data_IF_983582960990
#
_entry.id   IF_983582960990
#
_cell.length_a   1.000
_cell.length_b   1.000
_cell.length_c   1.000
_cell.angle_alpha   90.00
_cell.angle_beta   90.00
_cell.angle_gamma   90.00
#
_symmetry.space_group_name_H-M   'P 1'
#
loop_
_entity.id
_entity.type
_entity.pdbx_description
1 polymer ?
#
# COMPACT_ATOMS: atom_id res chain seq x y z
N UNK A 1 -37.04 -26.79 22.05
CA UNK A 1 -36.42 -26.45 23.16
C UNK A 1 -35.16 -27.48 23.23
N UNK A 2 -34.00 -27.02 22.49
CA UNK A 2 -32.77 -28.38 22.53
C UNK A 2 -32.13 -27.98 23.85
N UNK A 3 -32.08 -28.91 24.59
CA UNK A 3 -30.86 -28.93 25.63
C UNK A 3 -29.70 -29.06 25.36
N UNK A 4 -28.95 -28.21 26.10
CA UNK A 4 -27.59 -28.13 25.76
C UNK A 4 -26.88 -29.22 26.57
N UNK A 5 -27.24 -30.45 26.11
CA UNK A 5 -26.98 -31.84 27.45
C UNK A 5 -25.37 -33.08 27.30
N UNK A 6 -24.86 -32.21 25.96
CA UNK A 6 -23.91 -32.99 24.65
C UNK A 6 -22.48 -32.31 24.46
N UNK A 7 -21.95 -31.72 25.33
CA UNK A 7 -20.57 -31.55 25.73
C UNK A 7 -19.97 -31.78 26.73
N UNK A 8 -20.40 -32.37 27.46
CA UNK A 8 -19.82 -33.56 29.01
C UNK A 8 -19.11 -34.40 28.35
N UNK A 9 -17.97 -34.27 27.73
CA UNK A 9 -17.02 -35.44 27.33
C UNK A 9 -16.04 -35.27 26.53
N UNK A 10 -15.99 -33.59 25.69
CA UNK A 10 -15.13 -33.47 24.78
C UNK A 10 -14.18 -33.32 25.61
N UNK A 11 -13.16 -34.06 24.77
CA UNK A 11 -11.66 -33.61 25.19
C UNK A 11 -11.16 -32.13 25.22
N UNK A 12 -10.11 -31.99 25.99
CA UNK A 12 -9.78 -30.51 26.42
C UNK A 12 -9.19 -29.86 24.87
N UNK A 13 -8.27 -31.31 24.21
CA UNK A 13 -7.98 -30.88 22.88
C UNK A 13 -8.55 -30.35 21.52
N UNK A 14 -10.15 -31.25 21.66
CA UNK A 14 -10.90 -30.70 20.72
C UNK A 14 -11.78 -29.52 21.01
N UNK A 15 -11.89 -29.11 22.05
CA UNK A 15 -12.52 -27.87 23.22
C UNK A 15 -11.68 -26.68 22.40
N UNK A 16 -9.91 -27.22 22.75
CA UNK A 16 -8.84 -26.18 22.45
C UNK A 16 -8.80 -25.60 20.72
N UNK A 17 -9.15 -26.64 20.08
CA UNK A 17 -9.26 -26.43 18.65
C UNK A 17 -10.44 -25.75 18.10
N UNK A 18 -11.59 -25.88 19.23
CA UNK A 18 -12.87 -25.02 18.28
C UNK A 18 -12.65 -23.87 18.67
N UNK A 19 -12.55 -23.25 20.22
CA UNK A 19 -11.73 -22.37 20.68
C UNK A 19 -11.07 -21.51 19.69
N UNK A 20 -9.58 -22.16 19.30
CA UNK A 20 -8.61 -21.64 18.62
C UNK A 20 -9.44 -21.29 17.12
N UNK A 21 -9.97 -22.24 15.89
CA UNK A 21 -11.11 -22.02 15.13
C UNK A 21 -12.02 -20.58 15.18
N UNK A 22 -12.84 -20.49 16.33
CA UNK A 22 -13.70 -19.42 16.32
C UNK A 22 -12.54 -18.15 16.66
N UNK A 23 -11.57 -18.28 16.91
CA UNK A 23 -10.79 -17.24 16.94
C UNK A 23 -10.33 -17.02 16.07
N UNK A 24 -9.98 -17.48 15.23
CA UNK A 24 -9.14 -17.26 14.11
C UNK A 24 -10.68 -16.34 12.96
N UNK A 25 -11.54 -17.04 12.79
CA UNK A 25 -12.74 -16.48 12.04
C UNK A 25 -13.16 -15.28 12.57
N UNK A 26 -12.83 -15.20 13.92
CA UNK A 26 -13.47 -13.67 14.13
C UNK A 26 -12.28 -12.69 13.55
N UNK A 27 -11.08 -13.37 13.80
CA UNK A 27 -9.80 -12.23 13.87
C UNK A 27 -10.21 -11.85 11.98
N UNK A 28 -10.10 -13.19 11.29
CA UNK A 28 -10.59 -12.59 9.82
C UNK A 28 -11.61 -11.40 9.62
N UNK A 29 -12.93 -12.12 10.16
CA UNK A 29 -14.28 -11.00 9.94
C UNK A 29 -13.66 -9.87 10.26
N UNK A 30 -13.13 -9.39 11.34
CA UNK A 30 -12.38 -8.24 12.11
C UNK A 30 -11.45 -7.50 10.85
N UNK A 31 -10.29 -7.97 10.40
CA UNK A 31 -10.07 -7.73 9.10
C UNK A 31 -10.57 -7.21 7.57
N UNK A 32 -11.78 -8.18 7.73
CA UNK A 32 -12.54 -7.45 6.19
C UNK A 32 -12.90 -6.48 6.84
N UNK A 33 -14.05 -6.23 7.91
CA UNK A 33 -14.64 -5.24 8.38
C UNK A 33 -13.71 -3.96 7.98
N UNK A 34 -12.94 -4.19 9.00
CA UNK A 34 -11.49 -2.73 8.73
C UNK A 34 -11.00 -2.41 7.47
N UNK A 35 -11.26 -3.90 6.06
CA UNK A 35 -10.87 -3.52 4.96
C UNK A 35 -11.67 -2.44 4.38
N UNK A 36 -13.36 -2.99 4.50
CA UNK A 36 -14.59 -2.43 3.87
C UNK A 36 -14.54 -1.17 3.97
N UNK A 37 -14.85 -0.51 6.21
CA UNK A 37 -14.37 0.65 6.43
C UNK A 37 -13.83 1.64 5.57
N UNK A 38 -12.19 0.96 5.26
CA UNK A 38 -11.20 1.52 4.61
C UNK A 38 -11.33 1.76 3.12
N UNK A 39 -11.86 0.98 2.51
CA UNK A 39 -12.74 0.78 1.12
C UNK A 39 -13.98 2.20 1.04
N UNK A 40 -14.95 1.98 1.69
CA UNK A 40 -15.84 2.93 1.50
C UNK A 40 -15.40 4.35 2.07
N UNK A 41 -14.38 4.89 2.69
CA UNK A 41 -13.44 5.89 3.30
C UNK A 41 -13.32 6.56 1.71
N UNK A 42 -12.61 5.93 1.26
CA UNK A 42 -12.25 6.23 -0.31
C UNK A 42 -13.19 6.53 -1.41
N UNK A 43 -13.92 5.19 -0.95
CA UNK A 43 -15.12 5.71 -2.04
C UNK A 43 -15.97 6.84 -2.38
N UNK A 44 -16.03 7.01 -0.84
CA UNK A 44 -16.82 8.82 -0.36
C UNK A 44 -16.19 9.84 -0.67
N UNK A 45 -14.98 9.74 -1.04
CA UNK A 45 -13.90 10.55 -1.21
C UNK A 45 -14.03 10.76 -2.92
N UNK A 46 -13.70 9.78 -3.38
CA UNK A 46 -13.97 9.85 -4.80
C UNK A 46 -15.19 10.16 -5.92
N UNK A 47 -16.28 9.97 -4.83
CA UNK A 47 -17.72 10.07 -5.00
C UNK A 47 -17.52 11.97 -5.03
N UNK A 48 -17.34 12.53 -4.12
CA UNK A 48 -16.69 13.83 -3.51
C UNK A 48 -16.37 14.20 -4.64
N UNK A 49 -15.41 14.07 -5.37
CA UNK A 49 -14.57 14.80 -6.44
C UNK A 49 -15.08 14.51 -7.57
N UNK A 50 -16.00 13.65 -8.09
CA UNK A 50 -16.62 13.39 -9.21
C UNK A 50 -17.58 14.15 -9.17
N UNK A 51 -18.44 14.87 -8.14
CA UNK A 51 -19.76 15.60 -8.23
C UNK A 51 -18.77 16.93 -8.27
N UNK A 52 -17.70 17.40 -7.93
CA UNK A 52 -16.99 18.47 -8.24
C UNK A 52 -16.50 18.83 -9.61
N UNK A 53 -16.75 17.64 -10.62
CA UNK A 53 -16.32 17.78 -11.94
C UNK A 53 -15.01 18.47 -12.35
N UNK A 54 -13.90 17.90 -11.32
CA UNK A 54 -12.56 18.92 -11.21
C UNK A 54 -11.60 17.69 -12.40
N UNK A 55 -11.47 18.54 -13.61
CA UNK A 55 -10.45 17.58 -14.01
C UNK A 55 -9.10 17.02 -14.00
N UNK A 56 -8.83 18.12 -13.08
CA UNK A 56 -7.20 17.93 -12.01
C UNK A 56 -7.66 17.83 -10.73
N UNK A 57 -8.66 17.15 -10.30
CA UNK A 57 -8.43 16.94 -8.73
C UNK A 57 -7.41 15.96 -8.64
N UNK A 58 -6.79 16.59 -7.17
CA UNK A 58 -5.65 16.70 -6.19
C UNK A 58 -5.32 14.89 -6.02
N UNK A 59 -6.23 14.28 -5.91
CA UNK A 59 -6.21 12.75 -5.52
C UNK A 59 -5.65 11.91 -5.42
N UNK A 60 -4.91 12.26 -6.45
CA UNK A 60 -3.98 11.07 -7.89
C UNK A 60 -2.16 11.63 -7.55
N UNK A 61 -2.31 12.78 -6.68
CA UNK A 61 -1.32 13.00 -6.45
C UNK A 61 -0.43 12.67 -5.96
N UNK A 62 0.42 12.41 -5.59
CA UNK A 62 1.93 11.84 -5.15
C UNK A 62 1.77 12.60 -3.87
N UNK A 63 2.11 12.21 -2.36
CA UNK A 63 2.45 12.99 -1.51
C UNK A 63 3.60 13.31 -1.45
N UNK A 64 4.95 12.36 -2.03
CA UNK A 64 6.30 12.57 -1.37
C UNK A 64 6.56 11.33 -0.79
N UNK A 65 5.92 10.17 0.15
CA UNK A 65 5.24 9.75 0.70
C UNK A 65 5.41 7.94 0.00
N UNK A 66 5.68 7.32 0.50
CA UNK A 66 6.74 5.44 0.04
C UNK A 66 6.18 4.75 0.97
N UNK A 67 5.41 3.71 0.71
CA UNK A 67 5.22 2.44 1.28
C UNK A 67 6.28 1.34 1.69
N UNK A 68 6.03 0.41 2.45
CA UNK A 68 7.65 -0.23 2.30
C UNK A 68 8.13 -1.11 1.19
N UNK A 69 6.64 -1.45 0.34
CA UNK A 69 7.36 -2.12 -1.39
C UNK A 69 7.66 -1.19 -2.36
N UNK A 70 8.20 0.21 -1.43
CA UNK A 70 8.74 1.61 -2.68
C UNK A 70 7.19 2.38 -3.50
N UNK A 71 6.16 1.78 -3.60
CA UNK A 71 5.32 2.23 -4.06
C UNK A 71 5.13 4.12 -3.00
N UNK A 72 4.65 4.50 -4.82
CA UNK A 72 4.08 6.47 -3.92
C UNK A 72 3.24 6.47 -3.09
N UNK A 73 2.74 6.88 -2.17
CA UNK A 73 1.84 7.47 -1.75
C UNK A 73 1.08 8.24 -2.49
N UNK A 74 -0.02 8.10 -2.87
CA UNK A 74 -1.00 9.11 -3.60
C UNK A 74 -2.05 9.66 -2.36
N UNK A 75 -2.75 10.81 -2.61
CA UNK A 75 -3.27 11.61 -1.70
C UNK A 75 -4.70 10.59 -0.86
N UNK A 76 -5.42 10.26 -2.21
CA UNK A 76 -6.59 9.14 -1.78
C UNK A 76 -6.38 8.13 -1.11
N UNK A 77 -5.16 7.38 -1.44
CA UNK A 77 -4.71 6.39 -0.24
C UNK A 77 -5.22 6.84 0.94
N UNK A 78 -4.52 7.88 1.50
CA UNK A 78 -5.11 7.93 3.30
C UNK A 78 -6.42 8.47 3.72
N UNK A 79 -7.40 8.42 2.52
CA UNK A 79 -8.51 8.35 2.90
C UNK A 79 -8.91 6.72 3.40
N UNK A 80 -8.17 5.93 3.10
CA UNK A 80 -8.47 4.48 3.55
C UNK A 80 -8.18 4.69 5.25
N UNK A 81 -7.20 5.57 5.73
CA UNK A 81 -6.61 5.07 7.02
C UNK A 81 -7.62 5.28 8.05
N UNK A 82 -7.91 6.26 8.33
CA UNK A 82 -8.98 6.49 9.30
C UNK A 82 -10.30 5.61 10.07
N UNK A 83 -10.99 5.56 8.50
CA UNK A 83 -12.37 4.41 8.49
C UNK A 83 -11.51 2.96 9.31
N UNK A 84 -10.12 2.55 8.79
CA UNK A 84 -9.77 1.45 9.17
C UNK A 84 -9.27 1.51 10.11
N UNK A 85 -8.61 2.15 10.72
CA UNK A 85 -7.75 2.20 11.87
C UNK A 85 -8.64 2.11 13.16
N UNK A 86 -10.03 3.21 12.75
CA UNK A 86 -11.43 2.86 13.89
C UNK A 86 -11.54 1.58 13.91
N UNK A 87 -11.78 1.02 13.40
CA UNK A 87 -12.19 -0.59 13.17
C UNK A 87 -11.06 -1.79 13.79
N UNK A 88 -9.91 -1.09 13.56
CA UNK A 88 -9.10 -2.39 14.02
C UNK A 88 -9.08 -1.82 14.92
N UNK A 89 -8.47 -0.93 15.61
CA UNK A 89 -8.71 -0.55 17.39
C UNK A 89 -9.44 -1.07 18.12
N UNK A 90 -10.94 -1.23 17.44
CA UNK A 90 -12.16 -1.45 18.00
C UNK A 90 -11.90 -3.19 18.42
N UNK A 91 -11.42 -3.79 17.48
CA UNK A 91 -11.51 -5.35 16.68
C UNK A 91 -10.03 -5.55 17.54
N UNK A 92 -9.09 -4.55 17.95
CA UNK A 92 -7.59 -5.23 18.86
C UNK A 92 -6.90 -5.92 17.25
N UNK A 93 -6.90 -5.49 16.23
CA UNK A 93 -6.32 -5.78 15.13
C UNK A 93 -5.09 -5.05 14.86
N UNK A 94 -4.27 -5.39 13.98
CA UNK A 94 -3.34 -4.64 13.89
C UNK A 94 -3.70 -3.01 13.13
N UNK A 95 -3.05 -1.55 13.08
CA UNK A 95 -3.90 -0.85 12.40
C UNK A 95 -2.88 -1.22 11.17
N UNK A 96 -3.71 0.06 9.94
CA UNK A 96 -3.10 -0.17 8.28
C UNK A 96 -1.69 0.18 8.54
N UNK A 97 -0.93 -0.22 7.13
CA UNK A 97 0.34 -0.04 6.79
C UNK A 97 0.32 1.73 6.79
N UNK A 98 1.46 2.61 7.09
CA UNK A 98 1.66 4.05 7.22
C UNK A 98 2.85 4.23 6.21
N UNK A 99 2.20 5.21 4.73
CA UNK A 99 3.12 5.73 4.23
C UNK A 99 4.48 6.56 5.04
N UNK A 100 5.82 6.08 4.48
CA UNK A 100 7.06 6.56 5.27
C UNK A 100 7.61 7.78 4.40
N UNK A 101 8.15 8.73 4.97
CA UNK A 101 9.23 9.70 3.95
C UNK A 101 9.94 8.82 3.43
N UNK A 102 10.69 8.94 1.93
CA UNK A 102 11.42 8.51 1.38
C UNK A 102 12.84 8.08 2.39
N UNK A 103 13.04 9.33 2.81
CA UNK A 103 14.70 9.58 3.79
C UNK A 103 14.46 8.08 4.94
N UNK A 104 13.47 7.58 5.70
CA UNK A 104 13.04 6.91 6.15
C UNK A 104 12.98 5.31 5.68
N UNK A 105 12.33 5.29 4.36
CA UNK A 105 12.28 4.53 3.12
C UNK A 105 13.65 3.87 3.18
N UNK A 106 14.64 4.59 3.04
CA UNK A 106 16.13 4.30 2.76
C UNK A 106 16.92 4.02 3.52
N UNK A 107 16.07 4.02 4.85
CA UNK A 107 16.98 3.44 6.39
C UNK A 107 16.19 2.10 6.57
N UNK A 108 15.51 1.73 6.14
CA UNK A 108 14.36 0.49 6.96
C UNK A 108 14.57 -0.43 5.69
N UNK A 109 14.82 0.20 4.36
CA UNK A 109 15.34 -0.94 2.65
C UNK A 109 16.68 -1.28 3.41
N UNK A 110 16.63 -2.47 3.28
CA UNK A 110 17.78 -3.10 3.20
C UNK A 110 18.64 -2.78 2.15
N UNK A 111 19.43 -1.81 2.38
CA UNK A 111 20.72 -1.39 0.98
C UNK A 111 20.28 -2.06 0.10
N UNK A 112 19.95 -1.64 -0.86
CA UNK A 112 19.85 -1.84 -2.49
C UNK A 112 21.54 -1.71 -2.86
N UNK A 113 22.31 -1.60 -2.33
CA UNK A 113 24.00 -1.82 -2.51
C UNK A 113 24.66 -2.74 -3.60
N UNK A 114 23.94 -3.83 -3.70
CA UNK A 114 24.45 -4.80 -4.46
C UNK A 114 23.91 -4.58 -6.06
N UNK A 115 22.51 -4.08 -6.41
CA UNK A 115 22.38 -3.93 -7.54
C UNK A 115 22.86 -2.67 -8.18
N UNK A 116 23.50 -1.33 -7.98
CA UNK A 116 24.53 -0.74 -9.10
C UNK A 116 25.60 -1.31 -9.63
N UNK A 117 26.02 -1.95 -8.60
CA UNK A 117 27.20 -2.63 -9.49
C UNK A 117 27.32 -3.62 -10.70
N UNK A 118 25.72 -4.12 -10.89
CA UNK A 118 25.06 -5.12 -11.81
C UNK A 118 25.41 -4.68 -13.27
N UNK A 119 24.48 -3.42 -12.97
CA UNK A 119 24.40 -2.54 -14.47
C UNK A 119 25.43 -1.87 -15.06
N UNK A 120 26.45 -2.21 -14.53
CA UNK A 120 27.44 -1.21 -15.30
C UNK A 120 28.41 -2.63 -16.28
N UNK A 121 28.05 -3.74 -16.20
CA UNK A 121 28.54 -4.88 -16.56
C UNK A 121 27.97 -4.96 -18.08
N UNK A 122 27.12 -4.59 -18.41
CA UNK A 122 26.30 -5.19 -19.44
C UNK A 122 25.21 -4.48 -20.57
N UNK A 123 25.72 -2.93 -20.21
CA UNK A 123 25.03 -1.41 -21.10
C UNK A 123 26.14 -0.85 -21.43
N UNK A 124 27.65 -0.79 -21.63
CA UNK A 124 28.35 -0.09 -22.35
C UNK A 124 28.69 0.06 -23.82
N UNK A 125 28.01 -0.28 -25.01
CA UNK A 125 28.39 -0.18 -25.87
C UNK A 125 26.83 0.60 -26.57
N UNK A 126 27.04 1.90 -26.94
CA UNK A 126 26.52 2.50 -27.83
C UNK A 126 25.82 4.14 -27.67
N UNK A 127 26.36 5.24 -27.67
CA UNK A 127 26.04 6.44 -27.88
C UNK A 127 26.77 7.48 -27.90
N UNK A 128 28.16 7.76 -29.08
CA UNK A 128 29.14 8.21 -29.10
C UNK A 128 29.26 7.90 -30.68
N UNK A 129 27.80 8.70 -31.56
CA UNK A 129 28.27 10.16 -32.65
C UNK A 129 27.08 10.58 -33.18
N UNK A 130 27.03 11.60 -33.45
CA UNK A 130 26.17 12.27 -33.44
C UNK A 130 26.17 13.68 -32.34
N UNK A 131 27.24 13.84 -32.97
CA UNK A 131 27.42 15.86 -32.41
C UNK A 131 28.89 15.99 -33.15
N UNK A 132 28.58 16.34 -34.29
CA UNK A 132 29.58 17.45 -35.22
C UNK A 132 29.33 17.32 -36.86
N UNK A 133 29.09 18.86 -37.10
CA UNK A 133 28.69 19.34 -38.35
C UNK A 133 27.72 19.42 -38.79
N UNK A 134 27.16 20.98 -38.05
CA UNK A 134 26.44 21.58 -39.10
C UNK A 134 26.07 22.72 -37.89
N UNK A 135 27.18 23.64 -38.69
CA UNK A 135 27.30 25.07 -38.28
C UNK A 135 28.17 25.78 -39.22
N UNK A 136 27.85 25.93 -40.66
CA UNK A 136 28.20 27.03 -41.40
C UNK A 136 27.61 27.95 -41.77
N UNK A 137 26.95 28.67 -41.39
CA UNK A 137 27.36 30.22 -41.67
C UNK A 137 27.12 30.88 -43.08
N UNK A 138 26.01 31.29 -43.16
CA UNK A 138 25.62 32.46 -44.44
C UNK A 138 26.70 33.49 -44.61
N UNK A 139 27.07 33.96 -45.63
CA UNK A 139 27.77 34.54 -46.83
C UNK A 139 28.36 36.08 -45.96
N UNK A 140 29.22 36.53 -46.64
CA UNK A 140 28.80 37.21 -48.29
C UNK A 140 30.50 37.70 -48.50
N UNK A 141 30.18 37.89 -50.44
CA UNK A 141 30.88 38.99 -51.31
C UNK A 141 30.80 38.54 -52.56
#
# INVERSE_FOLDING_TARGET
MVTNKTLEGIDRPVQGWINWQQKTLSDCQARLAAADAGRIGQLKLLAAALEALEPHHHLLEATGMVYSDGSPELRWHRAYDAPYDAVAARHGIALCEKAMSAGEFDRLSPTKTSAARLFFWFGGTKARHDLDGSKERSQPA
#
